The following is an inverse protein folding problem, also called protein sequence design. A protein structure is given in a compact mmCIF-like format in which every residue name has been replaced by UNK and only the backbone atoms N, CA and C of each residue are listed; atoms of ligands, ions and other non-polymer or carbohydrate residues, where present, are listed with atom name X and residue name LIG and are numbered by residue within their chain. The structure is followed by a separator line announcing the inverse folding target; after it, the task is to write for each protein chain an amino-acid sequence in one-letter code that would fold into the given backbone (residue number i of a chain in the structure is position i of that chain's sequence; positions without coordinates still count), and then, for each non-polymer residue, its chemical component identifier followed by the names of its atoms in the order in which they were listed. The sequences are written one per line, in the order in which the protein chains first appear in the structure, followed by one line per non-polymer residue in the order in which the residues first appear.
data_IF_499474702011
#
_entry.id   IF_499474702011
#
_cell.length_a   1.000
_cell.length_b   1.000
_cell.length_c   1.000
_cell.angle_alpha   90.00
_cell.angle_beta   90.00
_cell.angle_gamma   90.00
#
_symmetry.space_group_name_H-M   'P 1'
#
loop_
_entity.id
_entity.type
_entity.pdbx_description
1 polymer ?
#
# COMPACT_ATOMS: atom_id res chain seq x y z
N UNK A 1 -26.71 4.08 -36.58
CA UNK A 1 -26.42 4.49 -34.65
C UNK A 1 -25.74 3.81 -33.33
N UNK A 2 -25.92 2.71 -33.87
CA UNK A 2 -25.00 1.39 -32.78
C UNK A 2 -23.52 1.79 -33.32
N UNK A 3 -23.65 1.35 -34.71
CA UNK A 3 -21.78 1.60 -34.96
C UNK A 3 -20.90 2.36 -34.75
N UNK A 4 -21.23 3.50 -34.65
CA UNK A 4 -20.92 5.26 -34.20
C UNK A 4 -20.60 4.74 -32.79
N UNK A 5 -21.38 4.18 -31.88
CA UNK A 5 -21.43 4.55 -30.69
C UNK A 5 -20.12 3.27 -29.96
N UNK A 6 -20.27 2.35 -30.83
CA UNK A 6 -18.81 1.34 -31.15
C UNK A 6 -17.67 2.14 -31.22
N UNK A 7 -17.83 2.83 -32.30
CA UNK A 7 -16.72 3.39 -32.97
C UNK A 7 -15.54 4.07 -31.82
N UNK A 8 -16.88 5.18 -31.30
CA UNK A 8 -16.43 5.98 -30.38
C UNK A 8 -15.80 5.15 -29.05
N UNK A 9 -16.78 4.71 -28.36
CA UNK A 9 -16.07 3.85 -27.21
C UNK A 9 -14.36 2.83 -27.44
N UNK A 10 -14.51 2.56 -28.60
CA UNK A 10 -12.95 1.85 -29.15
C UNK A 10 -11.93 2.66 -29.27
N UNK A 11 -11.97 3.85 -29.67
CA UNK A 11 -11.28 5.17 -29.84
C UNK A 11 -11.18 5.81 -28.09
N UNK A 12 -12.08 5.46 -27.07
CA UNK A 12 -12.01 6.40 -25.89
C UNK A 12 -10.85 5.38 -25.20
N UNK A 13 -11.28 3.62 -25.17
CA UNK A 13 -10.54 2.46 -24.64
C UNK A 13 -9.08 2.68 -25.54
N UNK A 14 -9.06 2.84 -26.67
CA UNK A 14 -7.49 3.21 -26.89
C UNK A 14 -6.67 4.24 -26.11
N UNK A 15 -7.46 4.94 -26.64
CA UNK A 15 -6.45 6.58 -26.01
C UNK A 15 -6.35 6.24 -24.11
N UNK A 16 -6.97 5.81 -23.39
CA UNK A 16 -6.95 5.36 -21.90
C UNK A 16 -5.92 4.18 -21.92
N UNK A 17 -5.93 3.12 -22.79
CA UNK A 17 -4.75 2.30 -22.81
C UNK A 17 -3.14 3.24 -23.04
N UNK A 18 -3.40 3.95 -24.06
CA UNK A 18 -2.31 4.77 -24.15
C UNK A 18 -1.55 5.23 -23.06
N UNK A 19 -2.73 6.17 -22.30
CA UNK A 19 -2.47 7.03 -21.47
C UNK A 19 -1.71 5.95 -20.11
N UNK A 20 -2.34 5.27 -19.79
CA UNK A 20 -2.08 4.33 -18.59
C UNK A 20 -0.33 3.22 -19.11
N UNK A 21 -0.72 3.11 -20.23
CA UNK A 21 0.96 2.38 -20.18
C UNK A 21 2.35 2.60 -20.04
N UNK A 22 2.78 4.02 -20.18
CA UNK A 22 3.82 4.05 -19.11
C UNK A 22 4.12 4.09 -17.74
N UNK A 23 2.60 4.12 -17.45
CA UNK A 23 2.79 4.13 -15.33
C UNK A 23 2.29 2.74 -15.80
N UNK A 24 2.22 1.80 -16.11
CA UNK A 24 2.24 -0.26 -15.45
C UNK A 24 3.40 -0.37 -15.40
N UNK A 25 4.69 -0.47 -15.90
CA UNK A 25 5.98 -0.65 -15.49
C UNK A 25 6.18 0.08 -14.27
N UNK A 26 5.89 1.48 -13.98
CA UNK A 26 6.18 1.76 -12.83
C UNK A 26 5.14 0.77 -11.48
N UNK A 27 3.44 1.07 -11.49
CA UNK A 27 3.01 0.24 -10.95
C UNK A 27 3.37 -1.00 -10.38
N UNK A 28 4.16 -1.83 -11.75
CA UNK A 28 4.49 -2.97 -11.48
C UNK A 28 5.49 -3.62 -10.65
N UNK A 29 6.62 -2.28 -10.70
CA UNK A 29 7.80 -2.28 -9.83
C UNK A 29 7.23 -1.86 -8.64
N UNK A 30 6.20 -0.91 -7.69
CA UNK A 30 6.36 -0.38 -7.02
C UNK A 30 5.43 -1.86 -6.33
N UNK A 31 4.90 -2.58 -6.65
CA UNK A 31 3.86 -3.95 -6.43
C UNK A 31 4.52 -4.82 -5.61
N UNK A 32 5.91 -4.57 -6.81
CA UNK A 32 6.66 -5.68 -5.92
C UNK A 32 8.08 -5.33 -5.36
N UNK A 33 8.06 -4.24 -4.94
CA UNK A 33 8.81 -3.71 -4.18
C UNK A 33 8.17 -3.57 -2.48
N UNK A 34 6.51 -3.88 -2.55
CA UNK A 34 6.18 -4.01 -1.89
C UNK A 34 6.19 -5.24 -1.33
N UNK A 35 6.26 -6.09 -2.34
CA UNK A 35 6.05 -7.91 -1.80
C UNK A 35 7.73 -8.30 -1.54
N UNK A 36 8.56 -7.33 -1.98
CA UNK A 36 9.73 -7.69 -1.61
C UNK A 36 9.89 -7.65 -0.10
N UNK A 37 9.63 -6.22 0.44
CA UNK A 37 9.74 -5.77 1.78
C UNK A 37 8.49 -6.75 2.50
N UNK A 38 7.45 -7.00 2.22
CA UNK A 38 6.70 -8.20 3.20
C UNK A 38 7.98 -9.45 3.29
N UNK A 39 8.01 -10.10 2.19
CA UNK A 39 8.73 -11.38 2.42
C UNK A 39 9.85 -11.25 3.40
N UNK A 40 11.32 -9.61 3.55
CA UNK A 40 11.52 -9.28 3.83
C UNK A 40 11.33 -9.62 5.53
N UNK A 41 9.92 -8.80 5.72
CA UNK A 41 9.96 -8.47 7.57
C UNK A 41 9.39 -9.85 7.94
N UNK A 42 9.04 -10.66 7.06
CA UNK A 42 8.41 -11.93 7.45
C UNK A 42 9.45 -12.82 8.00
N UNK A 43 10.85 -12.71 7.18
CA UNK A 43 11.84 -13.46 7.33
C UNK A 43 12.69 -13.22 8.59
N UNK A 44 12.53 -11.70 9.03
CA UNK A 44 13.10 -11.11 10.19
C UNK A 44 12.66 -11.57 10.99
N UNK A 45 11.41 -11.56 11.47
CA UNK A 45 10.69 -11.89 12.37
C UNK A 45 11.02 -13.72 12.60
N UNK A 46 10.69 -14.03 11.56
CA UNK A 46 11.11 -15.84 11.60
C UNK A 46 12.00 -16.15 12.18
N UNK A 47 13.05 -15.77 12.03
CA UNK A 47 14.75 -15.25 12.19
C UNK A 47 15.19 -14.86 13.90
N UNK A 48 14.22 -13.72 14.28
CA UNK A 48 14.29 -13.21 15.46
C UNK A 48 15.41 -11.66 15.35
N UNK A 49 15.46 -11.43 14.27
CA UNK A 49 16.13 -10.01 14.00
C UNK A 49 15.43 -9.25 13.59
N UNK A 50 15.73 -8.05 15.36
CA UNK A 50 15.01 -7.26 14.87
C UNK A 50 14.77 -6.36 13.74
N UNK A 51 13.95 -5.43 13.69
CA UNK A 51 13.69 -4.59 12.31
C UNK A 51 15.06 -3.50 12.46
N UNK A 52 15.53 -3.22 11.64
CA UNK A 52 16.87 -2.39 11.46
C UNK A 52 16.25 -0.79 11.45
N UNK A 53 15.36 -0.50 11.03
CA UNK A 53 14.55 0.55 11.15
C UNK A 53 13.87 1.22 12.52
N UNK A 54 13.49 -0.01 13.34
CA UNK A 54 12.91 0.58 14.77
C UNK A 54 14.19 1.52 15.35
N UNK A 55 15.43 1.14 15.67
CA UNK A 55 16.46 2.24 16.37
C UNK A 55 16.25 3.34 15.79
N UNK A 56 16.40 3.75 14.49
CA UNK A 56 16.52 5.07 13.77
C UNK A 56 15.55 5.44 13.90
N UNK A 57 14.09 5.38 13.96
CA UNK A 57 13.08 5.78 14.03
C UNK A 57 12.21 6.01 15.22
N UNK A 58 12.78 6.05 16.20
CA UNK A 58 12.20 6.21 17.36
C UNK A 58 11.55 7.60 17.82
N UNK A 59 12.33 8.55 17.12
CA UNK A 59 12.09 10.12 17.16
C UNK A 59 10.48 10.16 16.97
N UNK A 60 10.09 8.92 15.73
CA UNK A 60 9.15 9.12 14.99
C UNK A 60 7.72 8.46 15.61
N UNK A 61 7.98 8.00 16.53
CA UNK A 61 7.10 7.47 17.43
C UNK A 61 5.69 7.66 17.71
N UNK A 62 5.71 9.01 18.01
CA UNK A 62 4.74 9.63 18.22
C UNK A 62 3.36 10.26 16.59
N UNK A 63 3.94 10.27 15.57
CA UNK A 63 3.37 10.23 14.93
C UNK A 63 2.96 8.81 14.04
N UNK A 64 3.64 7.76 13.99
CA UNK A 64 3.72 6.46 13.89
C UNK A 64 2.31 6.31 14.66
N UNK A 65 2.44 6.54 16.07
CA UNK A 65 1.12 6.55 17.32
C UNK A 65 -0.22 6.82 16.68
N UNK A 66 0.18 7.94 15.83
CA UNK A 66 -1.31 8.64 15.44
C UNK A 66 -1.94 8.41 14.39
N UNK A 67 -0.51 7.66 13.08
CA UNK A 67 -1.10 7.21 11.69
C UNK A 67 -1.88 5.80 12.31
N UNK A 68 -1.20 5.17 13.06
CA UNK A 68 -1.63 3.75 13.32
C UNK A 68 -3.23 4.02 13.90
N UNK A 69 -3.16 5.06 14.75
CA UNK A 69 -4.89 5.03 15.34
C UNK A 69 -5.67 5.51 14.49
N UNK A 70 -5.44 6.63 13.40
CA UNK A 70 -6.36 6.41 11.92
C UNK A 70 -6.72 5.15 11.61
N UNK A 71 -5.51 4.10 11.14
CA UNK A 71 -5.42 3.09 10.50
C UNK A 71 -6.41 1.85 10.87
N UNK A 72 -6.47 1.83 12.07
CA UNK A 72 -7.27 0.88 13.00
C UNK A 72 -8.21 1.18 13.21
N UNK A 73 -9.06 2.54 12.77
CA UNK A 73 -10.36 3.03 13.06
C UNK A 73 -11.22 2.37 11.55
N UNK A 74 -10.14 2.99 10.76
CA UNK A 74 -10.42 2.41 9.25
C UNK A 74 -10.61 1.17 9.03
N UNK A 75 -10.09 0.72 9.53
CA UNK A 75 -10.10 -1.63 9.52
C UNK A 75 -11.49 -1.79 10.75
N UNK A 76 -12.30 -1.06 10.76
CA UNK A 76 -13.19 -0.95 12.02
C UNK A 76 -12.99 -1.93 13.16
N UNK A 77 -11.60 -1.61 13.55
CA UNK A 77 -11.19 -2.13 15.19
C UNK A 77 -11.88 -1.29 16.19
N UNK A 78 -12.31 -1.91 17.03
CA UNK A 78 -13.25 -1.27 18.13
C UNK A 78 -12.59 -0.48 19.42
N UNK A 79 -11.01 -1.39 19.26
CA UNK A 79 -9.71 -1.09 20.63
C UNK A 79 -8.81 -1.64 20.01
N UNK A 80 -7.60 -0.77 19.89
CA UNK A 80 -6.44 -1.34 19.67
C UNK A 80 -5.72 -2.79 20.32
N UNK A 81 -4.90 -3.53 19.10
CA UNK A 81 -5.08 -5.06 19.39
C UNK A 81 -4.34 -5.35 20.63
N UNK A 82 -3.11 -4.62 20.75
CA UNK A 82 -2.59 -4.49 22.06
C UNK A 82 -3.35 -3.72 23.34
N UNK A 83 -2.94 -4.92 24.09
CA UNK A 83 -3.76 -4.22 25.46
C UNK A 83 -2.62 -3.11 26.49
N UNK A 84 -2.92 -1.89 26.25
CA UNK A 84 -2.08 -0.90 26.33
C UNK A 84 -2.40 0.47 25.75
N UNK A 85 -2.30 -0.07 24.63
CA UNK A 85 -2.92 1.33 23.69
C UNK A 85 -3.93 1.98 23.71
N UNK A 86 -4.15 2.55 24.48
CA UNK A 86 -5.51 3.83 24.29
C UNK A 86 -5.68 3.90 22.88
N UNK A 87 -6.41 3.84 22.48
CA UNK A 87 -7.80 4.37 21.56
C UNK A 87 -7.86 6.11 21.74
#
# INVERSE_FOLDING_TARGET
MRRLADGYRRVVSFHDALFVAPWRAGLERESRRQEELLVTLVFLEALGVENPAGYYTLELYPELAERFHAWHQDAGMRRAPEPGVCC
#
